data_IF_162145173652
#
_entry.id   IF_162145173652
#
_cell.length_a   1.000
_cell.length_b   1.000
_cell.length_c   1.000
_cell.angle_alpha   90.00
_cell.angle_beta   90.00
_cell.angle_gamma   90.00
#
_symmetry.space_group_name_H-M   'P 1'
#
loop_
_entity.id
_entity.type
_entity.pdbx_description
1 polymer ?
#
# COMPACT_ATOMS: atom_id res chain seq x y z
N UNK A 1 -15.25 -9.36 12.89
CA UNK A 1 -14.06 -8.83 11.89
C UNK A 1 -14.80 -7.78 11.35
N UNK A 2 -16.16 -7.61 11.04
CA UNK A 2 -16.83 -6.50 10.28
C UNK A 2 -16.23 -4.96 10.84
N UNK A 3 -16.40 -4.43 12.16
CA UNK A 3 -15.81 -3.71 12.95
C UNK A 3 -14.15 -3.28 12.68
N UNK A 4 -13.60 -4.48 12.77
CA UNK A 4 -12.19 -4.26 12.28
C UNK A 4 -11.56 -4.07 11.12
N UNK A 5 -12.77 -4.26 9.93
CA UNK A 5 -12.37 -3.36 8.28
C UNK A 5 -12.75 -2.24 8.32
N UNK A 6 -14.25 -1.34 8.77
CA UNK A 6 -14.22 0.15 8.92
C UNK A 6 -13.30 0.59 9.80
N UNK A 7 -13.07 0.09 11.34
CA UNK A 7 -11.67 0.88 11.55
C UNK A 7 -10.54 0.79 11.16
N UNK A 8 -9.86 -0.37 10.64
CA UNK A 8 -8.51 -0.31 9.88
C UNK A 8 -8.27 0.56 8.25
N UNK A 9 -9.72 0.37 7.71
CA UNK A 9 -10.13 1.06 6.51
C UNK A 9 -10.02 3.00 7.06
N UNK A 10 -10.56 3.19 8.33
CA UNK A 10 -10.71 4.44 8.53
C UNK A 10 -9.58 4.74 9.21
N UNK A 11 -8.55 4.63 9.63
CA UNK A 11 -6.86 4.72 9.67
C UNK A 11 -6.31 4.56 8.79
N UNK A 12 -6.42 3.69 8.06
CA UNK A 12 -6.14 3.51 6.28
C UNK A 12 -6.37 5.26 5.85
N UNK A 13 -7.46 5.56 5.28
CA UNK A 13 -7.44 6.77 4.86
C UNK A 13 -6.41 8.12 5.58
N UNK A 14 -6.18 8.40 5.99
CA UNK A 14 -5.15 9.35 6.44
C UNK A 14 -3.49 9.38 6.66
N UNK A 15 -3.31 7.50 6.46
CA UNK A 15 -2.25 7.26 6.21
C UNK A 15 -2.20 7.51 5.05
N UNK A 16 -2.61 6.98 3.56
CA UNK A 16 -2.63 6.98 2.40
C UNK A 16 -2.38 8.31 1.82
N UNK A 17 -2.95 9.25 2.54
CA UNK A 17 -3.13 10.68 2.26
C UNK A 17 -1.74 11.44 2.18
N UNK A 18 -1.02 10.88 3.76
CA UNK A 18 0.40 11.20 4.37
C UNK A 18 1.06 10.40 3.23
N UNK A 19 1.28 9.43 2.72
CA UNK A 19 1.96 8.44 2.29
C UNK A 19 2.12 9.12 0.74
N UNK A 20 0.78 9.26 0.23
CA UNK A 20 0.47 10.00 -1.07
C UNK A 20 1.47 11.71 -0.98
N UNK A 21 0.98 12.27 -0.46
CA UNK A 21 1.84 13.68 -0.10
C UNK A 21 3.51 13.57 0.06
N UNK A 22 3.68 12.51 0.93
CA UNK A 22 5.25 12.44 1.27
C UNK A 22 5.52 12.08 -0.20
N UNK A 23 5.16 11.06 -0.92
CA UNK A 23 5.53 10.67 -2.55
C UNK A 23 6.10 11.78 -3.04
N UNK A 24 4.78 13.00 -2.89
CA UNK A 24 4.73 14.08 -3.91
C UNK A 24 6.17 14.88 -3.82
N UNK A 25 6.49 15.22 -2.03
CA UNK A 25 7.08 16.16 -1.75
C UNK A 25 8.97 15.81 -1.87
N UNK A 26 8.87 14.44 -1.77
CA UNK A 26 10.30 13.69 -2.30
C UNK A 26 10.47 13.93 -3.78
N UNK A 27 9.58 13.54 -4.70
CA UNK A 27 9.51 13.71 -6.24
C UNK A 27 9.66 15.39 -6.08
N UNK A 28 9.37 16.42 -6.24
CA UNK A 28 9.48 18.15 -6.16
C UNK A 28 10.62 18.06 -5.42
N UNK A 29 11.11 17.29 -4.28
CA UNK A 29 12.53 17.57 -3.84
C UNK A 29 13.82 17.69 -4.86
N UNK A 30 13.55 16.15 -5.63
CA UNK A 30 14.31 15.82 -6.25
C UNK A 30 14.31 16.37 -8.02
N UNK A 31 13.36 16.78 -8.61
CA UNK A 31 12.80 17.00 -9.58
C UNK A 31 12.13 18.37 -10.38
N UNK A 32 11.87 19.12 -9.26
CA UNK A 32 11.51 20.54 -9.38
C UNK A 32 12.03 22.26 -9.17
N UNK A 33 13.40 21.25 -9.22
CA UNK A 33 14.37 22.91 -9.33
C UNK A 33 13.94 24.14 -8.72
N UNK A 34 13.19 23.90 -7.45
CA UNK A 34 12.91 24.67 -6.03
C UNK A 34 11.62 24.74 -6.25
N UNK A 35 10.50 24.08 -6.98
CA UNK A 35 9.16 24.55 -6.92
C UNK A 35 8.68 23.61 -6.27
N UNK A 36 7.62 23.68 -5.82
CA UNK A 36 6.52 22.24 -5.53
C UNK A 36 5.34 22.14 -6.40
N UNK A 37 5.26 20.36 -6.73
CA UNK A 37 4.15 19.84 -7.30
C UNK A 37 3.52 18.90 -6.90
N UNK A 38 2.15 19.58 -6.47
CA UNK A 38 1.26 18.55 -5.30
C UNK A 38 0.46 17.35 -6.04
N UNK A 39 1.07 17.48 -7.29
CA UNK A 39 0.23 15.94 -8.07
C UNK A 39 0.76 16.56 -9.24
N UNK A 40 0.02 15.23 -10.53
CA UNK A 40 0.97 15.33 -11.66
C UNK A 40 0.62 16.34 -12.54
N UNK A 41 1.55 16.98 -13.48
CA UNK A 41 0.73 18.07 -14.10
C UNK A 41 0.16 17.62 -14.89
N UNK A 42 -0.43 16.68 -15.85
CA UNK A 42 -1.13 16.13 -16.90
C UNK A 42 -2.28 16.10 -16.08
N UNK A 43 -2.64 15.85 -14.53
CA UNK A 43 -3.80 15.65 -13.64
C UNK A 43 -4.27 17.08 -13.77
N UNK A 44 -3.55 18.07 -13.32
CA UNK A 44 -3.88 19.24 -13.12
C UNK A 44 -4.42 20.16 -14.48
N UNK A 45 -3.75 19.49 -15.65
CA UNK A 45 -4.42 20.32 -16.69
C UNK A 45 -5.62 19.15 -17.27
N UNK A 46 -6.34 17.75 -16.91
CA UNK A 46 -6.97 16.91 -17.09
C UNK A 46 -7.86 17.52 -16.15
N UNK A 47 -7.76 18.53 -14.83
CA UNK A 47 -8.82 18.65 -14.10
C UNK A 47 -9.49 20.23 -14.21
N UNK A 48 -8.48 20.88 -15.17
CA UNK A 48 -8.06 22.46 -15.60
C UNK A 48 -8.20 23.28 -14.52
N UNK A 49 -7.90 22.90 -12.73
CA UNK A 49 -7.56 23.41 -11.61
C UNK A 49 -6.64 22.85 -10.99
N UNK A 50 -5.61 23.46 -10.68
CA UNK A 50 -4.50 23.01 -9.38
C UNK A 50 -5.80 22.25 -8.22
N UNK A 51 -6.16 22.92 -7.40
CA UNK A 51 -7.24 22.36 -6.28
C UNK A 51 -7.51 21.39 -6.83
N UNK A 52 -8.53 21.18 -8.16
CA UNK A 52 -9.43 20.05 -8.22
C UNK A 52 -8.64 19.08 -8.16
N UNK A 53 -7.66 19.21 -9.11
CA UNK A 53 -6.71 17.85 -8.99
C UNK A 53 -5.71 17.06 -7.53
N UNK A 54 -5.66 18.24 -7.02
CA UNK A 54 -5.36 17.85 -5.43
C UNK A 54 -6.40 17.52 -4.68
N UNK A 55 -7.60 17.85 -5.00
CA UNK A 55 -8.64 17.57 -3.51
C UNK A 55 -8.85 16.02 -4.49
N UNK A 56 -8.70 15.85 -5.76
CA UNK A 56 -9.34 14.61 -6.73
C UNK A 56 -7.71 13.20 -5.86
N UNK A 57 -6.17 13.93 -5.83
CA UNK A 57 -5.45 13.00 -5.44
C UNK A 57 -5.97 12.44 -4.07
N UNK A 58 -5.89 13.62 -3.61
CA UNK A 58 -5.96 13.15 -1.81
C UNK A 58 -6.69 12.21 -1.44
N UNK A 59 -8.69 12.61 -2.28
CA UNK A 59 -9.55 11.73 -2.34
C UNK A 59 -8.56 10.09 -2.68
N UNK A 60 -7.83 9.83 -3.84
CA UNK A 60 -8.00 8.53 -3.86
C UNK A 60 -6.55 8.66 -3.06
N UNK A 61 -5.86 8.85 -2.77
CA UNK A 61 -5.00 8.38 -1.80
C UNK A 61 -5.48 8.09 -0.58
N UNK A 62 -6.84 8.62 -0.11
CA UNK A 62 -7.50 8.40 0.76
C UNK A 62 -7.78 6.89 0.74
N UNK A 63 -8.59 6.77 -0.40
CA UNK A 63 -9.34 5.23 -0.97
C UNK A 63 -8.36 4.54 -1.00
N UNK A 64 -7.03 4.79 -1.56
CA UNK A 64 -6.37 3.75 -1.46
C UNK A 64 -5.34 2.76 -0.07
N UNK A 65 -5.57 3.74 0.85
CA UNK A 65 -4.99 3.93 2.15
C UNK A 65 -6.00 3.22 2.57
N UNK A 66 -7.29 3.10 2.63
CA UNK A 66 -8.60 2.61 3.26
C UNK A 66 -8.83 1.37 2.66
N UNK A 67 -8.15 1.17 1.46
CA UNK A 67 -8.23 0.01 0.94
C UNK A 67 -6.81 -1.14 1.33
N UNK A 68 -5.81 -0.68 1.74
CA UNK A 68 -4.59 -1.02 2.36
C UNK A 68 -5.38 -1.67 3.60
N UNK A 69 -5.90 -0.66 4.58
CA UNK A 69 -6.24 -0.90 5.94
C UNK A 69 -7.26 -1.77 6.06
N UNK A 70 -8.33 -1.92 5.37
CA UNK A 70 -9.39 -2.90 5.36
C UNK A 70 -9.21 -4.21 4.79
N UNK A 71 -8.09 -4.15 3.83
CA UNK A 71 -7.77 -5.58 3.30
C UNK A 71 -6.96 -6.39 4.55
N UNK A 72 -6.21 -5.42 5.32
CA UNK A 72 -4.75 -5.79 6.59
C UNK A 72 -5.80 -7.34 7.07
N UNK A 73 -6.99 -7.18 7.27
CA UNK A 73 -7.87 -8.06 7.92
C UNK A 73 -8.03 -9.53 7.28
N UNK A 74 -7.30 -10.02 6.19
CA UNK A 74 -6.72 -10.84 5.80
C UNK A 74 -5.87 -11.75 6.45
N UNK A 75 -4.65 -10.86 6.94
CA UNK A 75 -4.35 -11.79 7.94
C UNK A 75 -4.53 -12.25 8.86
N UNK A 76 -5.46 -11.85 9.61
CA UNK A 76 -6.49 -12.35 10.86
C UNK A 76 -6.66 -13.98 10.38
N UNK A 77 -7.00 -14.25 8.95
CA UNK A 77 -7.70 -15.54 9.02
C UNK A 77 -7.22 -16.65 8.93
N UNK A 78 -6.85 -16.98 10.48
CA UNK A 78 -6.06 -18.28 11.09
C UNK A 78 -5.99 -19.61 9.88
N UNK A 79 -7.09 -19.89 9.44
CA UNK A 79 -7.64 -21.06 8.87
C UNK A 79 -7.39 -21.00 7.52
N UNK A 80 -6.67 -19.89 7.19
CA UNK A 80 -6.26 -19.74 5.52
C UNK A 80 -4.67 -20.03 5.22
N UNK A 81 -4.21 -20.43 4.47
CA UNK A 81 -2.72 -20.73 4.03
C UNK A 81 -2.39 -19.73 3.48
N UNK A 82 -1.27 -19.20 3.79
CA UNK A 82 -0.05 -18.04 3.55
C UNK A 82 -0.30 -17.35 2.02
N UNK A 83 -0.77 -18.60 0.85
CA UNK A 83 -0.55 -18.22 -0.10
C UNK A 83 -1.87 -17.80 -0.39
N UNK A 84 -3.29 -18.17 -0.02
CA UNK A 84 -4.63 -17.82 0.12
C UNK A 84 -5.02 -16.25 0.49
N UNK A 85 -4.02 -15.81 1.46
CA UNK A 85 -3.82 -14.95 2.17
C UNK A 85 -3.29 -13.60 1.31
N UNK A 86 -2.04 -13.94 1.02
CA UNK A 86 -1.28 -13.06 -0.11
C UNK A 86 -1.79 -13.33 -1.41
N UNK A 87 -2.17 -14.03 -1.86
CA UNK A 87 -2.89 -13.93 -3.25
C UNK A 87 -4.22 -13.14 -3.24
N UNK A 88 -5.33 -13.05 -2.11
CA UNK A 88 -7.02 -12.52 -2.22
C UNK A 88 -5.91 -10.97 -1.63
N UNK A 89 -4.78 -10.46 -0.90
CA UNK A 89 -4.59 -9.61 -0.41
C UNK A 89 -4.03 -8.64 -1.66
N UNK A 90 -3.02 -9.29 -2.28
CA UNK A 90 -2.26 -9.08 -3.45
C UNK A 90 -3.56 -8.64 -4.33
N UNK A 91 -4.70 -9.06 -5.01
CA UNK A 91 -5.58 -9.04 -5.82
C UNK A 91 -6.46 -7.89 -5.53
N UNK A 92 -7.08 -7.44 -4.00
CA UNK A 92 -7.94 -6.74 -3.58
C UNK A 92 -7.01 -5.54 -4.00
N UNK A 93 -5.68 -5.40 -3.46
CA UNK A 93 -4.97 -3.96 -3.65
C UNK A 93 -4.67 -3.61 -4.87
N UNK A 94 -4.34 -5.04 -6.26
CA UNK A 94 -4.06 -4.09 -7.51
C UNK A 94 -5.30 -3.91 -7.88
N UNK A 95 -6.51 -4.16 -7.67
CA UNK A 95 -7.92 -3.89 -8.52
C UNK A 95 -7.97 -2.28 -8.13
N UNK A 96 -7.75 -1.85 -6.84
CA UNK A 96 -7.44 -0.68 -6.36
C UNK A 96 -6.70 0.22 -6.60
N UNK A 97 -5.49 -0.36 -6.75
CA UNK A 97 -3.95 0.72 -7.04
C UNK A 97 -4.56 1.29 -8.32
N UNK A 98 -4.42 0.12 -9.52
CA UNK A 98 -4.73 0.28 -10.91
C UNK A 98 -5.30 1.52 -11.46
N UNK A 99 -6.49 0.70 -11.15
CA UNK A 99 -7.33 2.34 -11.66
C UNK A 99 -6.95 3.74 -10.91
N UNK A 100 -6.82 4.01 -9.49
CA UNK A 100 -6.45 4.91 -8.96
C UNK A 100 -4.62 5.77 -9.57
N UNK A 101 -4.01 4.58 -9.82
CA UNK A 101 -2.85 5.21 -10.54
C UNK A 101 -2.83 5.57 -11.81
N UNK A 102 -4.20 4.92 -12.59
CA UNK A 102 -4.24 5.52 -14.11
C UNK A 102 -4.96 7.01 -13.83
N UNK A 103 -5.72 6.68 -13.12
CA UNK A 103 -6.64 8.43 -12.83
C UNK A 103 -6.02 9.25 -12.53
N UNK A 104 -5.11 8.91 -11.30
CA UNK A 104 -3.97 10.40 -10.92
C UNK A 104 -3.09 10.16 -12.09
N UNK A 105 -2.72 9.58 -12.95
CA UNK A 105 -1.58 10.37 -13.78
C UNK A 105 -0.46 9.35 -13.53
N UNK A 106 -0.15 8.49 -12.75
CA UNK A 106 1.01 8.02 -11.97
C UNK A 106 1.39 7.08 -13.19
N UNK A 107 1.17 6.49 -13.90
CA UNK A 107 1.37 5.76 -14.98
C UNK A 107 1.18 6.35 -16.55
N UNK A 108 2.07 6.06 -17.34
CA UNK A 108 1.09 6.05 -18.62
C UNK A 108 0.49 5.79 -19.07
N UNK A 109 -0.79 6.31 -19.73
CA UNK A 109 -1.75 5.85 -20.53
C UNK A 109 -1.44 4.91 -21.49
N UNK A 110 -0.54 4.31 -21.78
CA UNK A 110 -0.32 3.34 -22.87
C UNK A 110 0.14 1.73 -22.43
N UNK A 111 -0.11 0.77 -23.00
CA UNK A 111 -0.19 -0.77 -22.49
C UNK A 111 1.74 -1.11 -21.93
N UNK A 112 2.24 -0.05 -21.97
CA UNK A 112 3.47 -0.28 -22.02
C UNK A 112 3.71 0.38 -20.72
N UNK A 113 3.18 1.40 -20.69
CA UNK A 113 3.20 2.20 -19.52
C UNK A 113 2.32 1.47 -18.31
N UNK A 114 0.97 1.29 -18.52
CA UNK A 114 0.56 0.11 -17.71
C UNK A 114 1.04 -1.35 -17.29
N UNK A 115 1.64 -1.82 -18.01
CA UNK A 115 2.65 -3.36 -17.98
C UNK A 115 3.48 -2.91 -16.88
N UNK A 116 4.30 -1.59 -17.50
CA UNK A 116 5.65 -1.06 -16.82
C UNK A 116 5.34 -0.91 -15.08
N UNK A 117 4.39 -0.26 -15.11
CA UNK A 117 3.84 0.19 -13.56
C UNK A 117 3.35 -1.19 -12.82
N UNK A 118 2.65 -2.01 -13.55
CA UNK A 118 2.41 -3.25 -12.58
C UNK A 118 3.52 -3.99 -12.19
N UNK A 119 4.95 -3.98 -13.22
CA UNK A 119 5.68 -4.75 -12.75
C UNK A 119 6.56 -4.17 -11.81
N UNK A 120 6.80 -2.65 -11.46
CA UNK A 120 7.40 -1.85 -10.53
C UNK A 120 6.36 -2.40 -8.94
N UNK A 121 5.03 -2.11 -9.48
CA UNK A 121 4.20 -2.51 -8.39
C UNK A 121 4.38 -3.90 -7.50
N UNK A 122 4.39 -4.91 -8.56
CA UNK A 122 4.61 -6.58 -8.20
C UNK A 122 6.08 -6.79 -7.37
N UNK A 123 6.96 -5.54 -7.66
CA UNK A 123 8.65 -6.20 -7.30
C UNK A 123 8.34 -5.20 -5.74
N UNK A 124 8.00 -4.23 -6.04
CA UNK A 124 7.57 -3.31 -4.34
C UNK A 124 6.58 -4.47 -3.64
N UNK A 125 5.49 -4.83 -4.05
CA UNK A 125 4.76 -5.63 -3.13
C UNK A 125 5.65 -7.14 -2.92
N UNK A 126 6.26 -7.53 -3.63
CA UNK A 126 7.57 -8.85 -3.12
C UNK A 126 8.29 -8.63 -2.23
N UNK A 127 8.89 -7.58 -2.29
CA UNK A 127 10.11 -6.88 -1.45
C UNK A 127 9.58 -6.58 0.00
N UNK A 128 8.39 -5.93 0.14
CA UNK A 128 7.99 -6.00 0.99
C UNK A 128 7.16 -6.92 1.79
N UNK A 129 6.50 -8.01 1.39
CA UNK A 129 5.54 -9.41 1.65
C UNK A 129 7.11 -9.81 2.25
N UNK A 130 8.35 -10.26 1.61
CA UNK A 130 9.84 -10.72 1.86
C UNK A 130 9.87 -10.66 3.36
N UNK A 131 9.99 -9.09 2.94
CA UNK A 131 10.55 -8.58 4.88
C UNK A 131 9.93 -8.58 5.68
N UNK A 132 8.14 -8.74 5.50
CA UNK A 132 7.10 -8.95 6.54
C UNK A 132 7.08 -10.56 6.90
N UNK A 133 7.83 -11.69 5.62
CA UNK A 133 7.67 -13.06 6.51
C UNK A 133 8.75 -13.09 7.10
N UNK A 134 10.25 -12.77 6.39
CA UNK A 134 11.27 -12.74 7.09
C UNK A 134 10.80 -12.73 8.89
N UNK A 135 10.51 -11.45 9.20
CA UNK A 135 10.75 -10.82 10.02
C UNK A 135 9.32 -11.91 11.24
N UNK A 136 8.27 -12.17 10.52
CA UNK A 136 7.58 -12.72 11.24
C UNK A 136 7.99 -14.54 11.33
N UNK A 137 8.87 -14.83 10.63
CA UNK A 137 9.64 -16.79 10.83
C UNK A 137 10.53 -16.17 11.46
N UNK A 138 11.39 -15.11 12.39
CA UNK A 138 12.23 -14.47 13.39
C UNK A 138 11.35 -14.47 14.48
N UNK A 139 10.11 -14.16 14.27
CA UNK A 139 9.12 -14.10 15.67
C UNK A 139 8.74 -15.27 16.11
N UNK A 140 8.37 -16.19 14.73
CA UNK A 140 8.35 -17.41 15.78
C UNK A 140 9.30 -18.13 15.81
N UNK A 141 10.07 -18.38 15.75
CA UNK A 141 11.71 -19.01 16.09
C UNK A 141 12.21 -18.65 17.13
N UNK A 142 11.92 -17.35 17.88
CA UNK A 142 12.40 -16.86 18.87
C UNK A 142 11.57 -17.04 20.02
N UNK A 143 9.84 -17.42 19.55
CA UNK A 143 9.25 -17.51 20.43
C UNK A 143 9.09 -19.20 20.67
N UNK A 144 9.44 -19.99 20.07
CA UNK A 144 9.80 -21.25 19.79
C UNK A 144 10.58 -21.99 20.67
N UNK A 145 12.08 -20.95 20.73
CA UNK A 145 13.11 -21.06 21.51
C UNK A 145 12.65 -20.99 23.11
N UNK A 146 11.86 -19.59 23.58
CA UNK A 146 11.57 -19.58 25.11
C UNK A 146 10.88 -20.48 25.07
N UNK A 147 9.86 -21.14 24.45
CA UNK A 147 8.71 -22.11 25.11
C UNK A 147 9.53 -23.41 25.38
N UNK A 148 10.99 -23.13 24.48
CA UNK A 148 11.80 -24.74 24.79
C UNK A 148 12.45 -24.52 26.15
N UNK A 149 12.86 -23.12 26.31
CA UNK A 149 13.69 -22.97 27.21
C UNK A 149 12.72 -23.53 29.02
N UNK A 150 12.02 -22.55 28.75
CA UNK A 150 10.68 -22.76 29.94
C UNK A 150 10.30 -24.37 30.20
N UNK A 151 10.22 -24.92 29.03
CA UNK A 151 10.17 -26.68 29.28
C UNK A 151 11.08 -27.47 30.05
N UNK A 152 11.74 -27.00 29.48
CA UNK A 152 13.68 -27.38 29.94
C UNK A 152 13.81 -27.04 31.55
N UNK A 153 13.36 -25.75 32.30
CA UNK A 153 13.62 -25.56 33.58
C UNK A 153 12.50 -26.13 34.44
N UNK A 154 11.41 -27.08 33.72
CA UNK A 154 10.59 -27.25 34.47
C UNK A 154 10.92 -28.83 34.79
N UNK A 155 11.70 -29.36 34.16
CA UNK A 155 12.49 -30.92 34.17
C UNK A 155 13.62 -31.20 35.27
#
# INVERSE_FOLDING_TARGET
MKKKVILRGMLGAPLGMALGYLITIILSVISAEGGYSPCNPELTAAMGSEINAVLLQAFLSALLGMGFGASSVIWEMEDWSLVKQTGLYFLIISVIMLPIAYVSYWMEHTLRGILGYFGIFLCVFAAVWIGQYAAAKRNVKKMNESLREMQGERK
#
